data_IF_301207439402
#
_entry.id   IF_301207439402
#
_cell.length_a   1.000
_cell.length_b   1.000
_cell.length_c   1.000
_cell.angle_alpha   90.00
_cell.angle_beta   90.00
_cell.angle_gamma   90.00
#
_symmetry.space_group_name_H-M   'P 1'
#
loop_
_entity.id
_entity.type
_entity.pdbx_description
1 polymer ?
#
# COMPACT_ATOMS: atom_id res chain seq x y z
N UNK A 1 -5.93 -4.94 -16.37
CA UNK A 1 -5.23 -4.45 -17.52
C UNK A 1 -5.55 -5.42 -18.16
N UNK A 2 -5.03 -5.49 -19.65
CA UNK A 2 -5.49 -6.36 -20.64
C UNK A 2 -4.75 -7.76 -20.33
N UNK A 3 -5.44 -9.08 -20.59
CA UNK A 3 -4.83 -10.16 -20.39
C UNK A 3 -3.83 -10.59 -21.64
N UNK A 4 -3.16 -9.73 -22.11
CA UNK A 4 -2.46 -9.65 -23.49
C UNK A 4 -1.13 -11.01 -23.35
N UNK A 5 -0.48 -10.39 -22.11
CA UNK A 5 0.91 -11.27 -22.41
C UNK A 5 0.30 -12.98 -21.84
N UNK A 6 0.70 -13.69 -22.46
CA UNK A 6 0.69 -15.55 -21.88
C UNK A 6 1.56 -16.09 -21.61
N UNK A 7 2.06 -16.24 -20.23
CA UNK A 7 3.25 -17.01 -20.11
C UNK A 7 2.73 -18.58 -20.13
N UNK A 8 3.87 -19.37 -20.75
CA UNK A 8 3.91 -20.69 -20.62
C UNK A 8 5.53 -20.89 -19.41
N UNK A 9 5.35 -22.30 -18.82
CA UNK A 9 6.35 -22.86 -18.30
C UNK A 9 6.63 -23.59 -18.27
N UNK A 10 8.18 -24.73 -18.91
CA UNK A 10 8.24 -26.21 -18.61
C UNK A 10 9.17 -26.56 -18.02
N UNK A 11 8.78 -27.47 -17.06
CA UNK A 11 9.78 -27.87 -15.82
C UNK A 11 10.13 -29.28 -16.44
N UNK A 12 11.49 -29.73 -16.59
CA UNK A 12 11.42 -31.32 -16.27
C UNK A 12 13.13 -31.20 -15.69
N UNK A 13 13.99 -33.05 -15.52
CA UNK A 13 15.10 -32.98 -14.83
C UNK A 13 15.95 -31.93 -14.78
N UNK A 14 15.84 -31.51 -16.47
CA UNK A 14 17.61 -30.39 -17.43
C UNK A 14 16.96 -29.24 -17.84
N UNK A 15 15.72 -28.97 -17.61
CA UNK A 15 15.70 -27.60 -17.80
C UNK A 15 14.33 -27.48 -17.90
N UNK A 16 14.28 -25.98 -17.10
CA UNK A 16 13.58 -24.69 -16.04
C UNK A 16 13.25 -23.79 -16.54
N UNK A 17 12.16 -23.81 -17.74
CA UNK A 17 12.16 -22.32 -19.04
C UNK A 17 10.77 -21.83 -18.99
N UNK A 18 10.65 -20.24 -19.30
CA UNK A 18 9.86 -19.59 -19.56
C UNK A 18 9.63 -19.91 -21.12
N UNK A 19 8.61 -19.42 -21.62
CA UNK A 19 8.03 -18.53 -22.63
C UNK A 19 6.97 -18.18 -23.01
N UNK A 20 6.97 -16.68 -23.08
CA UNK A 20 6.05 -15.67 -23.19
C UNK A 20 5.28 -15.58 -24.58
N UNK A 21 4.15 -14.65 -24.36
CA UNK A 21 4.12 -14.04 -25.99
C UNK A 21 2.63 -12.54 -25.91
N UNK A 22 3.35 -11.68 -25.91
CA UNK A 22 2.11 -10.85 -26.43
C UNK A 22 0.82 -10.91 -27.32
N UNK A 23 -0.04 -11.39 -27.02
CA UNK A 23 -1.05 -11.38 -28.01
C UNK A 23 -1.50 -10.02 -28.70
N UNK A 24 -0.71 -9.26 -28.91
CA UNK A 24 -1.16 -7.92 -29.17
C UNK A 24 -0.15 -7.92 -30.90
N UNK A 25 -0.56 -7.48 -31.63
CA UNK A 25 0.30 -7.38 -32.99
C UNK A 25 1.30 -6.18 -33.61
N UNK A 26 2.72 -6.74 -33.24
CA UNK A 26 3.73 -5.66 -33.00
C UNK A 26 3.90 -4.49 -34.47
N UNK A 27 4.51 -3.41 -34.26
CA UNK A 27 4.44 -2.91 -35.42
C UNK A 27 4.90 -3.34 -36.78
N UNK A 28 5.48 -4.60 -36.62
CA UNK A 28 5.87 -5.29 -37.95
C UNK A 28 4.37 -6.16 -38.70
N UNK A 29 3.56 -6.22 -37.26
CA UNK A 29 2.24 -6.70 -37.92
C UNK A 29 2.59 -8.46 -37.74
N UNK A 30 3.54 -8.80 -36.75
CA UNK A 30 3.56 -10.27 -35.88
C UNK A 30 3.79 -9.86 -34.29
N UNK A 31 4.14 -10.46 -33.78
CA UNK A 31 4.23 -10.76 -32.01
C UNK A 31 5.17 -10.75 -31.19
N UNK A 32 5.36 -10.02 -29.98
CA UNK A 32 6.41 -10.34 -29.20
C UNK A 32 6.88 -11.08 -28.61
N UNK A 33 7.68 -11.82 -28.46
CA UNK A 33 8.12 -13.41 -28.00
C UNK A 33 9.42 -13.14 -26.56
N UNK A 34 9.09 -13.28 -25.66
CA UNK A 34 10.38 -13.90 -24.77
C UNK A 34 9.91 -15.14 -24.43
N UNK A 35 11.51 -15.83 -24.26
CA UNK A 35 11.73 -17.31 -23.74
C UNK A 35 13.67 -17.15 -22.96
N UNK A 36 13.34 -18.07 -22.09
CA UNK A 36 15.00 -18.06 -21.09
C UNK A 36 14.81 -19.36 -20.23
N UNK A 37 15.24 -19.32 -19.36
CA UNK A 37 15.46 -19.80 -18.32
C UNK A 37 14.89 -19.14 -17.09
N UNK A 38 14.52 -19.60 -16.17
CA UNK A 38 13.76 -19.15 -14.62
C UNK A 38 14.73 -18.53 -13.96
N UNK A 39 14.05 -17.39 -13.08
CA UNK A 39 14.76 -16.74 -12.43
C UNK A 39 16.37 -16.14 -13.27
N UNK A 40 16.01 -15.48 -14.74
CA UNK A 40 16.70 -14.94 -15.28
C UNK A 40 16.00 -13.71 -16.17
N UNK A 41 16.76 -12.78 -17.02
CA UNK A 41 16.07 -12.37 -17.86
C UNK A 41 16.07 -13.14 -19.33
N UNK A 42 14.73 -12.65 -19.35
CA UNK A 42 14.34 -13.72 -21.08
C UNK A 42 15.19 -12.99 -21.98
N UNK A 43 15.41 -13.84 -23.11
CA UNK A 43 15.77 -13.11 -24.81
C UNK A 43 14.12 -12.60 -25.16
N UNK A 44 14.02 -11.12 -25.41
CA UNK A 44 13.53 -10.84 -26.17
C UNK A 44 13.39 -11.29 -27.93
N UNK A 45 12.64 -11.63 -28.54
CA UNK A 45 12.54 -11.40 -29.81
C UNK A 45 11.14 -11.14 -30.57
N UNK A 46 10.70 -9.52 -31.35
CA UNK A 46 10.32 -9.14 -31.92
C UNK A 46 9.86 -10.27 -32.98
N UNK A 47 8.82 -10.73 -33.45
CA UNK A 47 8.27 -12.11 -34.66
C UNK A 47 7.59 -11.21 -35.74
N UNK A 48 7.88 -11.82 -36.94
CA UNK A 48 7.23 -11.10 -37.88
C UNK A 48 5.51 -12.12 -38.29
N UNK A 49 5.80 -13.31 -37.21
CA UNK A 49 4.43 -14.20 -37.25
C UNK A 49 3.36 -13.54 -36.79
N UNK A 50 2.19 -13.72 -37.67
CA UNK A 50 1.20 -12.98 -37.52
C UNK A 50 -0.46 -13.80 -36.29
N UNK A 51 0.01 -14.95 -36.37
CA UNK A 51 -0.23 -16.36 -35.78
C UNK A 51 0.03 -16.51 -34.11
N UNK A 52 -0.04 -16.17 -33.34
CA UNK A 52 0.33 -16.17 -31.71
C UNK A 52 -0.60 -17.32 -31.03
N UNK A 53 -1.97 -17.47 -31.82
CA UNK A 53 -2.69 -18.90 -31.23
C UNK A 53 -1.58 -19.86 -31.93
N UNK A 54 -1.25 -20.25 -32.80
CA UNK A 54 -0.34 -21.13 -33.48
C UNK A 54 0.54 -21.83 -32.85
N UNK A 55 1.86 -20.61 -32.16
CA UNK A 55 3.03 -20.69 -31.57
C UNK A 55 2.41 -21.10 -30.44
N UNK A 56 1.40 -20.65 -29.31
CA UNK A 56 0.76 -20.82 -27.82
C UNK A 56 0.85 -22.18 -28.13
N UNK A 57 -0.29 -22.90 -28.82
CA UNK A 57 -0.62 -24.19 -28.98
C UNK A 57 0.58 -25.40 -29.14
N UNK A 58 1.67 -25.04 -29.99
CA UNK A 58 2.69 -25.39 -30.61
C UNK A 58 3.73 -25.92 -28.99
N UNK A 59 3.70 -24.82 -27.53
CA UNK A 59 3.98 -24.93 -27.00
C UNK A 59 3.32 -25.95 -26.28
N UNK A 60 2.16 -26.00 -25.64
CA UNK A 60 1.26 -26.78 -25.03
C UNK A 60 1.40 -27.82 -25.41
N UNK A 61 1.55 -28.51 -26.86
CA UNK A 61 1.93 -29.35 -26.97
C UNK A 61 2.76 -30.16 -26.79
N UNK A 62 4.34 -29.32 -26.70
CA UNK A 62 5.41 -29.54 -25.87
C UNK A 62 5.25 -30.02 -24.19
N UNK A 63 4.80 -29.73 -23.54
CA UNK A 63 4.30 -29.86 -22.34
C UNK A 63 4.57 -28.61 -21.78
N UNK A 64 4.61 -27.77 -22.18
CA UNK A 64 4.57 -26.11 -21.46
C UNK A 64 2.88 -26.16 -20.91
N UNK A 65 3.16 -25.68 -19.11
CA UNK A 65 1.89 -25.01 -18.69
C UNK A 65 1.79 -23.80 -18.67
N UNK A 66 0.23 -23.23 -18.82
CA UNK A 66 -0.42 -22.27 -18.50
C UNK A 66 -0.13 -21.81 -17.59
N UNK A 67 0.49 -20.22 -17.25
CA UNK A 67 0.30 -19.83 -15.70
C UNK A 67 -0.22 -18.67 -15.56
N UNK A 68 -1.59 -18.20 -15.49
CA UNK A 68 -2.36 -16.69 -15.81
C UNK A 68 -2.54 -16.22 -14.65
N UNK A 69 -1.25 -15.73 -13.78
CA UNK A 69 -0.95 -15.02 -13.01
C UNK A 69 0.23 -13.99 -12.77
N UNK A 70 0.93 -14.87 -14.14
CA UNK A 70 2.28 -14.45 -14.40
C UNK A 70 2.02 -13.96 -15.79
N UNK A 71 2.83 -12.57 -15.92
CA UNK A 71 3.66 -11.84 -16.73
C UNK A 71 5.01 -11.03 -17.26
N UNK A 72 5.52 -10.61 -18.39
CA UNK A 72 6.61 -9.96 -18.48
C UNK A 72 6.60 -8.62 -18.01
N UNK A 73 7.93 -8.34 -17.67
CA UNK A 73 8.30 -7.15 -17.31
C UNK A 73 9.07 -6.69 -18.26
N UNK A 74 8.61 -5.82 -19.12
CA UNK A 74 9.31 -5.24 -20.46
C UNK A 74 10.80 -4.50 -20.18
N UNK A 75 10.66 -4.11 -19.40
CA UNK A 75 11.73 -3.19 -18.97
C UNK A 75 13.03 -4.49 -18.75
N UNK A 76 12.25 -4.95 -17.67
CA UNK A 76 13.83 -5.86 -17.28
C UNK A 76 13.51 -7.00 -18.26
N UNK A 77 13.09 -7.77 -19.14
CA UNK A 77 12.71 -8.51 -19.47
C UNK A 77 12.32 -9.97 -18.58
N UNK A 78 12.33 -9.61 -16.91
CA UNK A 78 11.66 -10.75 -16.26
C UNK A 78 9.98 -11.29 -15.97
N UNK A 79 10.11 -12.46 -16.04
CA UNK A 79 8.86 -13.27 -15.90
C UNK A 79 8.60 -12.74 -14.00
N UNK A 80 7.48 -12.22 -13.75
CA UNK A 80 7.15 -11.50 -12.57
C UNK A 80 5.60 -11.75 -12.43
N UNK A 81 4.89 -11.57 -11.37
CA UNK A 81 3.41 -11.48 -10.88
C UNK A 81 2.62 -10.46 -11.66
N UNK A 82 1.29 -10.80 -12.06
CA UNK A 82 0.63 -9.71 -12.90
C UNK A 82 0.09 -9.12 -11.22
N UNK A 83 -0.03 -9.08 -10.32
CA UNK A 83 0.42 -8.38 -9.19
C UNK A 83 1.36 -7.33 -8.76
N UNK A 84 2.42 -7.88 -9.03
CA UNK A 84 3.84 -7.34 -8.82
C UNK A 84 4.21 -6.22 -10.31
N UNK A 85 3.15 -5.93 -11.51
CA UNK A 85 3.00 -5.16 -12.14
C UNK A 85 2.34 -3.95 -11.94
N UNK A 86 0.98 -4.48 -10.78
CA UNK A 86 0.19 -3.34 -10.26
C UNK A 86 1.14 -2.31 -9.40
N UNK A 87 1.50 -2.44 -9.00
CA UNK A 87 2.37 -1.61 -8.10
C UNK A 87 3.47 -0.49 -8.94
N UNK A 88 2.67 0.16 -8.96
CA UNK A 88 3.54 1.93 -9.28
C UNK A 88 3.12 1.97 -7.41
N UNK A 89 4.53 1.68 -6.65
CA UNK A 89 4.52 2.28 -5.61
C UNK A 89 3.99 3.81 -5.62
N UNK A 90 3.01 3.64 -4.42
CA UNK A 90 2.42 5.06 -4.04
C UNK A 90 3.77 5.52 -3.63
N UNK A 91 4.51 6.98 -3.84
CA UNK A 91 5.77 6.92 -2.97
C UNK A 91 5.34 8.35 -2.31
N UNK A 92 3.82 8.45 -2.50
CA UNK A 92 3.28 9.63 -1.50
C UNK A 92 1.96 9.31 -1.20
N UNK A 93 1.30 9.62 -0.04
CA UNK A 93 0.12 9.67 0.04
C UNK A 93 -0.25 11.68 0.01
N UNK A 94 -1.61 11.68 -0.66
CA UNK A 94 -2.23 13.22 -0.70
C UNK A 94 -2.62 13.36 -0.04
N UNK A 95 -2.98 14.78 0.91
CA UNK A 95 -4.10 15.23 1.82
C UNK A 95 -4.76 15.99 1.37
N UNK A 96 -5.67 16.52 1.43
CA UNK A 96 -6.70 17.60 1.19
C UNK A 96 -7.47 17.42 2.57
N UNK A 97 -7.68 18.79 3.34
CA UNK A 97 -8.34 18.80 4.71
C UNK A 97 -9.07 20.19 3.59
N UNK A 98 -10.16 20.33 3.80
CA UNK A 98 -11.42 21.16 3.83
C UNK A 98 -10.86 22.18 4.15
N UNK A 99 -10.63 23.88 3.68
CA UNK A 99 -10.31 25.02 4.05
C UNK A 99 -11.38 25.39 4.79
N UNK A 100 -12.59 24.69 5.53
CA UNK A 100 -13.67 25.06 6.72
C UNK A 100 -12.72 24.31 8.11
N UNK A 101 -12.12 23.85 8.32
CA UNK A 101 -11.08 23.63 9.36
C UNK A 101 -10.41 24.21 10.10
N UNK A 102 -10.36 25.00 11.29
CA UNK A 102 -9.45 25.96 11.22
C UNK A 102 -7.95 25.22 11.61
N UNK A 103 -6.87 26.43 10.67
CA UNK A 103 -5.51 26.13 11.24
C UNK A 103 -5.37 25.80 12.80
N UNK A 104 -5.80 26.22 13.63
CA UNK A 104 -5.92 25.91 15.15
C UNK A 104 -6.42 25.21 15.75
N UNK A 105 -7.04 24.00 15.11
CA UNK A 105 -7.62 22.89 15.34
C UNK A 105 -6.45 22.17 14.69
N UNK A 106 -6.23 22.10 13.86
CA UNK A 106 -5.07 21.23 13.20
C UNK A 106 -3.80 21.39 14.34
N UNK A 107 -3.30 22.56 14.87
CA UNK A 107 -2.04 22.52 15.06
C UNK A 107 -2.87 22.11 16.46
N UNK A 108 -3.66 22.26 17.28
CA UNK A 108 -3.85 21.79 18.93
C UNK A 108 -4.33 20.03 18.72
N UNK A 109 -4.75 19.72 17.44
CA UNK A 109 -4.49 18.09 17.28
C UNK A 109 -3.23 17.54 17.71
N UNK A 110 -2.17 18.20 16.35
CA UNK A 110 -0.46 17.95 16.39
C UNK A 110 0.54 18.08 17.97
N UNK A 111 -0.23 18.86 18.47
CA UNK A 111 0.12 19.24 19.74
C UNK A 111 0.01 18.40 21.27
N UNK A 112 -1.20 17.76 20.77
CA UNK A 112 -1.88 16.76 21.78
C UNK A 112 -1.50 15.40 21.28
N UNK A 113 -1.11 15.13 20.17
CA UNK A 113 -0.55 13.87 19.50
C UNK A 113 0.98 13.54 19.71
N UNK A 114 1.56 14.87 19.58
CA UNK A 114 2.93 14.85 19.54
C UNK A 114 3.24 14.26 21.38
N UNK A 115 2.55 15.09 22.29
CA UNK A 115 2.67 14.95 23.68
C UNK A 115 1.93 13.77 24.06
N UNK A 116 1.05 13.33 23.98
CA UNK A 116 0.66 11.83 24.53
C UNK A 116 1.45 11.02 23.50
N UNK A 117 2.21 11.10 22.16
CA UNK A 117 2.96 9.79 21.48
C UNK A 117 4.34 10.27 22.20
N UNK A 118 4.76 11.24 22.66
CA UNK A 118 6.32 11.42 23.88
C UNK A 118 6.04 10.55 24.98
N UNK A 119 4.81 10.52 25.82
CA UNK A 119 5.28 9.80 27.22
C UNK A 119 5.43 8.52 26.78
N UNK A 120 5.21 7.64 25.45
CA UNK A 120 5.40 6.62 25.58
C UNK A 120 6.83 5.94 24.85
N UNK A 121 6.84 6.39 23.56
CA UNK A 121 7.41 6.35 22.53
C UNK A 121 8.57 8.42 22.00
N UNK A 122 9.97 8.73 23.47
CA UNK A 122 9.80 9.73 23.44
C UNK A 122 10.89 9.52 21.71
N UNK A 123 11.57 8.89 21.51
CA UNK A 123 12.47 8.32 20.45
C UNK A 123 12.07 9.06 19.00
N UNK A 124 10.90 7.96 18.98
CA UNK A 124 9.68 8.23 17.89
C UNK A 124 9.03 9.61 17.59
N UNK A 125 8.68 10.27 18.90
CA UNK A 125 8.33 11.37 19.34
C UNK A 125 9.55 12.51 18.46
N UNK A 126 10.61 11.94 18.45
CA UNK A 126 11.52 13.06 17.93
C UNK A 126 11.58 12.79 16.15
N UNK A 127 11.30 11.76 15.49
CA UNK A 127 10.67 11.50 15.13
C UNK A 127 9.84 12.13 14.32
N UNK A 128 8.58 12.09 14.85
CA UNK A 128 7.69 12.49 14.38
C UNK A 128 7.58 14.06 14.12
N UNK A 129 7.74 14.78 15.06
CA UNK A 129 8.23 16.39 14.69
C UNK A 129 9.15 16.62 14.06
N UNK A 130 9.73 15.80 13.41
CA UNK A 130 10.77 16.09 12.29
C UNK A 130 10.22 16.04 11.17
N UNK A 131 9.17 14.99 11.11
CA UNK A 131 8.41 14.53 9.55
C UNK A 131 8.22 15.67 8.57
N UNK A 132 8.19 16.07 7.60
CA UNK A 132 8.21 16.46 6.16
C UNK A 132 6.39 17.06 6.71
N UNK A 133 5.74 16.11 6.67
CA UNK A 133 4.24 15.90 6.81
C UNK A 133 3.53 16.73 8.10
N UNK A 134 4.07 16.58 8.96
CA UNK A 134 4.03 16.89 10.52
C UNK A 134 4.19 18.71 10.34
N UNK A 135 5.64 19.39 9.84
CA UNK A 135 5.67 20.12 9.56
C UNK A 135 4.60 21.31 8.48
N UNK A 136 4.84 20.52 7.96
CA UNK A 136 3.79 21.47 6.56
C UNK A 136 2.00 21.46 7.32
N UNK A 137 1.66 20.28 8.46
CA UNK A 137 -0.12 20.47 8.70
C UNK A 137 0.53 21.50 9.80
N UNK A 138 1.88 21.84 11.08
CA UNK A 138 1.93 22.73 11.71
C UNK A 138 1.94 24.21 11.01
N UNK A 139 2.66 24.23 9.95
CA UNK A 139 2.72 25.56 9.25
C UNK A 139 1.15 26.49 8.54
N UNK A 140 0.36 24.92 8.73
CA UNK A 140 -1.14 25.65 8.49
C UNK A 140 -1.95 25.40 7.20
N UNK A 141 -0.50 24.31 5.93
CA UNK A 141 -0.76 23.97 4.80
C UNK A 141 -2.45 22.70 4.97
N UNK A 142 -3.03 22.96 4.19
CA UNK A 142 -4.34 22.48 3.95
C UNK A 142 -4.46 20.91 2.91
N UNK A 143 -3.53 21.34 2.49
CA UNK A 143 -2.69 20.32 1.48
C UNK A 143 -1.32 19.83 1.37
N UNK A 144 -0.97 18.52 1.09
CA UNK A 144 0.35 18.26 0.56
C UNK A 144 0.57 17.14 0.93
N UNK A 145 1.27 16.38 0.85
CA UNK A 145 1.82 14.61 0.50
C UNK A 145 2.70 14.47 1.81
N UNK A 146 2.56 13.22 2.49
CA UNK A 146 3.39 12.72 2.86
C UNK A 146 4.13 11.20 1.90
N UNK A 147 5.37 11.33 2.31
CA UNK A 147 6.05 10.12 1.69
C UNK A 147 6.06 9.04 2.36
N UNK A 148 6.34 7.82 1.48
CA UNK A 148 6.47 6.66 2.01
C UNK A 148 7.69 6.50 2.44
N UNK A 149 8.41 7.65 2.02
CA UNK A 149 10.19 7.35 2.54
C UNK A 149 9.98 8.16 3.99
N UNK A 150 9.17 8.56 4.25
CA UNK A 150 8.46 9.37 5.91
C UNK A 150 8.52 8.13 6.75
N UNK A 151 8.27 7.04 6.16
CA UNK A 151 7.78 5.98 7.25
C UNK A 151 6.65 5.71 7.99
N UNK A 152 6.11 4.92 8.74
CA UNK A 152 4.98 4.75 8.91
C UNK A 152 4.19 5.34 10.26
N UNK A 153 4.87 6.51 10.73
CA UNK A 153 4.51 7.64 11.42
C UNK A 153 3.49 8.55 10.61
N UNK A 154 4.17 8.76 9.45
CA UNK A 154 3.62 9.72 8.55
C UNK A 154 2.22 9.44 8.14
N UNK A 155 1.98 8.09 8.03
CA UNK A 155 0.83 7.50 7.58
C UNK A 155 -0.13 7.19 8.61
N UNK A 156 0.05 7.33 9.86
CA UNK A 156 -0.39 7.00 11.09
C UNK A 156 -1.00 8.04 11.59
N UNK A 157 0.22 9.37 11.45
CA UNK A 157 -0.34 10.80 11.74
C UNK A 157 -1.61 10.98 10.70
N UNK A 158 -1.71 10.95 9.78
CA UNK A 158 -2.95 10.99 8.47
C UNK A 158 -3.92 10.66 8.50
N UNK A 159 -4.03 9.61 9.41
CA UNK A 159 -4.86 8.02 9.89
C UNK A 159 -5.57 8.91 10.97
N UNK A 160 -4.71 9.71 12.19
CA UNK A 160 -5.33 9.96 13.52
C UNK A 160 -5.86 11.65 13.02
N UNK A 161 -5.31 12.01 12.54
CA UNK A 161 -5.96 12.90 12.03
C UNK A 161 -7.64 13.27 11.40
N UNK A 162 -7.14 12.95 10.51
CA UNK A 162 -8.62 12.04 9.56
C UNK A 162 -9.68 11.99 10.83
N UNK A 163 -9.35 10.75 11.71
CA UNK A 163 -10.00 10.32 12.62
C UNK A 163 -10.50 11.05 13.71
N UNK A 164 -9.70 12.16 13.99
CA UNK A 164 -10.19 13.34 14.86
C UNK A 164 -10.93 14.67 14.55
N UNK A 165 -10.48 15.11 13.09
CA UNK A 165 -11.40 15.66 12.63
C UNK A 165 -12.73 15.03 11.89
N UNK A 166 -12.63 13.83 11.57
CA UNK A 166 -14.22 13.59 11.75
C UNK A 166 -15.19 13.27 12.93
N UNK A 167 -14.08 13.13 14.10
CA UNK A 167 -14.96 12.73 15.12
C UNK A 167 -15.43 14.07 15.73
N UNK A 168 -14.72 14.91 16.05
CA UNK A 168 -14.93 16.52 16.42
C UNK A 168 -16.36 17.04 14.95
N UNK A 169 -16.25 16.52 13.97
CA UNK A 169 -17.08 17.16 12.91
C UNK A 169 -17.52 18.39 12.48
N UNK A 170 -17.52 18.71 11.17
CA UNK A 170 -18.16 19.78 11.10
C UNK A 170 -19.32 19.85 11.75
N UNK A 171 -20.07 21.54 12.21
CA UNK A 171 -21.40 21.45 12.40
C UNK A 171 -22.44 21.28 11.42
N UNK A 172 -22.73 20.16 10.72
CA UNK A 172 -23.93 19.37 9.80
C UNK A 172 -23.61 20.18 8.16
N UNK A 173 -22.45 21.19 7.85
CA UNK A 173 -22.67 21.86 7.34
C UNK A 173 -21.23 21.60 5.75
N UNK A 174 -20.59 20.45 5.72
CA UNK A 174 -20.02 19.94 4.65
C UNK A 174 -20.47 18.70 3.96
N UNK A 175 -20.09 18.88 3.01
CA UNK A 175 -20.77 18.18 1.59
C UNK A 175 -19.74 16.74 1.36
N UNK A 176 -18.57 16.96 1.79
CA UNK A 176 -17.48 15.82 1.91
C UNK A 176 -16.88 15.82 2.89
N UNK A 177 -15.95 14.66 3.49
CA UNK A 177 -15.15 14.49 4.57
C UNK A 177 -14.26 15.76 4.20
N UNK A 178 -13.93 16.01 6.31
CA UNK A 178 -13.13 17.34 6.20
C UNK A 178 -11.87 17.03 6.40
N UNK A 179 -10.94 15.56 6.02
CA UNK A 179 -9.79 15.56 4.83
C UNK A 179 -10.01 14.22 4.26
N UNK A 180 -9.42 14.37 2.72
CA UNK A 180 -9.41 13.21 1.96
C UNK A 180 -8.34 12.89 1.86
N UNK A 181 -7.80 11.49 1.84
CA UNK A 181 -6.37 10.88 1.45
C UNK A 181 -6.24 10.59 0.40
N UNK A 182 -5.40 10.09 -0.44
CA UNK A 182 -5.47 9.69 -1.60
C UNK A 182 -4.11 9.24 -1.79
N UNK A 183 -3.66 8.06 -2.27
CA UNK A 183 -2.39 7.55 -3.39
C UNK A 183 -1.91 8.32 -4.35
N UNK A 184 -0.83 7.98 -5.56
CA UNK A 184 -0.44 8.75 -6.53
C UNK A 184 -1.05 8.38 -7.23
N UNK A 185 -2.50 7.17 -7.36
CA UNK A 185 -3.40 7.01 -8.80
C UNK A 185 -5.00 7.54 -8.31
N UNK A 186 -4.91 8.06 -7.68
CA UNK A 186 -6.02 8.87 -7.02
C UNK A 186 -7.15 7.90 -6.06
N UNK A 187 -6.66 6.58 -5.51
CA UNK A 187 -7.25 5.59 -5.12
C UNK A 187 -7.20 6.11 -3.54
N UNK A 188 -8.25 6.33 -3.01
CA UNK A 188 -8.66 6.59 -1.44
C UNK A 188 -8.22 5.36 -0.25
N UNK A 189 -7.09 6.38 0.42
CA UNK A 189 -6.76 5.75 1.14
C UNK A 189 -8.06 5.25 2.02
N UNK A 190 -8.30 3.94 2.25
CA UNK A 190 -9.35 3.54 3.86
C UNK A 190 -9.20 3.92 5.13
N UNK A 191 -10.62 4.41 4.77
CA UNK A 191 -11.10 4.65 6.64
C UNK A 191 -10.63 3.61 7.69
N UNK A 192 -10.79 2.09 7.34
CA UNK A 192 -10.33 1.66 8.60
C UNK A 192 -9.21 1.18 8.54
N UNK A 193 -8.97 1.32 9.83
CA UNK A 193 -7.48 1.00 10.53
C UNK A 193 -7.14 -0.50 10.16
N UNK A 194 -8.20 -1.52 10.35
CA UNK A 194 -7.96 -3.18 9.89
C UNK A 194 -7.25 -3.31 8.94
N UNK A 195 -8.03 -2.58 7.69
CA UNK A 195 -7.55 -2.79 6.26
C UNK A 195 -6.83 -1.99 6.34
N UNK A 196 -5.87 -1.15 6.75
CA UNK A 196 -4.87 -0.22 6.86
C UNK A 196 -3.57 -1.31 7.50
N UNK A 197 -3.82 -2.00 8.38
CA UNK A 197 -3.01 -3.04 9.59
C UNK A 197 -2.75 -3.96 8.75
N UNK A 198 -4.05 -4.56 7.83
CA UNK A 198 -3.68 -5.59 6.77
C UNK A 198 -2.78 -5.65 5.58
N UNK A 199 -2.88 -4.40 5.23
CA UNK A 199 -2.08 -3.33 3.96
C UNK A 199 -0.48 -3.76 4.49
N UNK A 200 -0.35 -2.51 5.50
CA UNK A 200 0.96 -2.76 5.95
C UNK A 200 1.50 -3.89 6.39
N UNK A 201 0.88 -5.12 6.92
CA UNK A 201 1.25 -6.43 7.24
C UNK A 201 1.53 -7.07 5.70
N UNK A 202 0.61 -7.03 4.80
CA UNK A 202 1.10 -8.00 3.67
C UNK A 202 1.42 -7.40 2.31
N UNK A 203 1.38 -5.98 2.25
CA UNK A 203 1.58 -5.32 0.93
C UNK A 203 3.49 -5.27 0.94
N UNK A 204 3.79 -5.50 -0.49
CA UNK A 204 5.50 -5.19 -0.49
C UNK A 204 5.51 -4.14 -0.17
N UNK A 205 4.85 -2.24 -0.72
CA UNK A 205 5.08 -1.64 -0.58
C UNK A 205 5.63 -0.98 0.82
N UNK A 206 5.28 -1.80 1.86
CA UNK A 206 5.62 -1.54 3.06
C UNK A 206 6.33 -2.44 3.63
N UNK A 207 7.56 -3.23 2.53
CA UNK A 207 7.92 -4.01 3.53
C UNK A 207 9.30 -3.08 4.24
N UNK A 208 9.89 -2.41 3.50
CA UNK A 208 10.77 -1.71 4.03
C UNK A 208 11.10 -0.90 5.52
N UNK A 209 9.81 -0.48 5.06
CA UNK A 209 9.19 -0.15 6.68
C UNK A 209 8.55 -0.54 7.61
N UNK A 210 8.30 -2.36 7.83
CA UNK A 210 7.98 -3.43 8.29
C UNK A 210 9.84 -3.75 9.05
N UNK A 211 10.62 -3.42 8.30
CA UNK A 211 11.60 -3.64 8.96
C UNK A 211 12.33 -2.84 10.03
N UNK A 212 11.80 -1.48 10.15
CA UNK A 212 12.51 -0.49 11.30
C UNK A 212 10.89 -0.16 12.25
N UNK A 213 9.07 -0.60 12.01
CA UNK A 213 8.59 -0.71 12.57
C UNK A 213 7.63 -2.13 12.39
N UNK A 214 7.39 -3.07 12.79
CA UNK A 214 7.18 -4.65 12.84
C UNK A 214 5.49 -4.22 13.16
N UNK A 215 4.99 -4.91 12.19
CA UNK A 215 3.21 -4.87 12.64
C UNK A 215 2.81 -4.57 14.21
N UNK A 216 3.70 -5.49 15.57
CA UNK A 216 2.97 -4.82 16.49
C UNK A 216 3.08 -3.61 16.79
N UNK A 217 4.18 -2.87 16.30
CA UNK A 217 4.71 -1.94 16.93
C UNK A 217 3.80 -0.58 16.03
N UNK A 218 3.55 -0.88 15.15
CA UNK A 218 2.37 -0.06 13.77
C UNK A 218 1.27 0.60 14.74
N UNK A 219 0.81 -0.78 15.30
CA UNK A 219 -0.36 -0.90 16.19
C UNK A 219 -0.68 -0.12 17.75
N UNK A 220 0.66 -0.07 18.13
CA UNK A 220 0.82 0.63 19.63
C UNK A 220 0.69 1.86 18.99
N UNK A 221 1.69 2.02 17.60
CA UNK A 221 1.95 3.81 17.65
C UNK A 221 0.60 4.36 17.14
N UNK A 222 -0.35 3.90 16.15
CA UNK A 222 -1.86 3.96 16.02
C UNK A 222 -2.90 4.06 17.31
N UNK A 223 -2.34 3.10 18.43
CA UNK A 223 -3.18 4.00 19.92
C UNK A 223 -2.20 4.83 20.39
N UNK A 224 -1.09 5.32 20.64
CA UNK A 224 -0.62 6.02 21.06
C UNK A 224 -0.43 7.68 20.40
N UNK A 225 -1.18 7.45 19.22
CA UNK A 225 -1.37 8.74 17.92
C UNK A 225 -2.97 9.52 17.67
N UNK A 226 -3.59 8.04 18.49
CA UNK A 226 -5.02 8.72 18.50
C UNK A 226 -5.60 8.54 16.89
N UNK A 227 -4.94 7.39 16.02
CA UNK A 227 -5.49 7.12 14.95
C UNK A 227 -6.49 6.01 15.62
N UNK A 228 -6.36 4.76 16.12
CA UNK A 228 -7.46 4.35 16.70
C UNK A 228 -7.41 3.90 18.48
N UNK A 229 -8.82 3.60 18.42
CA UNK A 229 -8.91 3.18 20.32
C UNK A 229 -8.30 2.72 20.93
N UNK A 230 -7.39 2.92 21.91
CA UNK A 230 -6.96 1.72 22.80
C UNK A 230 -8.16 0.77 23.29
N UNK A 231 -7.80 -0.41 23.11
CA UNK A 231 -8.47 -2.29 23.96
C UNK A 231 -8.56 -1.09 24.95
N UNK A 232 -10.26 -1.75 24.94
CA UNK A 232 -10.91 -1.73 26.61
C UNK A 232 -10.39 -2.66 27.45
N UNK A 233 -9.14 -2.00 28.39
CA UNK A 233 -8.57 -2.80 29.48
C UNK A 233 -9.93 -3.58 30.10
N UNK A 234 -10.19 -4.80 30.21
CA UNK A 234 -11.69 -5.11 30.50
C UNK A 234 -11.18 -5.67 32.17
N UNK A 235 -9.76 -5.83 32.78
CA UNK A 235 -9.77 -5.85 34.29
C UNK A 235 -9.37 -5.03 35.34
N UNK A 236 -9.77 -3.55 34.50
CA UNK A 236 -10.05 -2.57 35.65
C UNK A 236 -11.73 -2.11 35.60
N UNK A 237 -12.56 -3.37 35.58
CA UNK A 237 -13.86 -3.15 36.13
C UNK A 237 -13.64 -3.92 37.62
N UNK A 238 -13.62 -2.84 38.03
CA UNK A 238 -14.29 -3.45 39.77
C UNK A 238 -15.31 -3.71 39.74
N UNK A 239 -15.36 -4.88 39.83
CA UNK A 239 -16.54 -5.74 40.26
C UNK A 239 -16.99 -5.12 41.56
N UNK A 240 -17.96 -4.49 41.91
CA UNK A 240 -18.57 -4.36 43.11
C UNK A 240 -19.55 -5.04 43.57
N UNK A 241 -19.53 -6.38 42.97
CA UNK A 241 -20.67 -7.30 43.16
C UNK A 241 -20.38 -8.35 43.98
N UNK A 242 -20.18 -8.32 45.37
CA UNK A 242 -20.27 -8.99 46.40
C UNK A 242 -21.28 -10.41 45.89
N UNK A 243 -21.39 -11.48 45.05
CA UNK A 243 -21.54 -12.21 45.04
C UNK A 243 -22.35 -13.23 45.69
N UNK A 244 -23.50 -12.55 46.77
CA UNK A 244 -24.42 -13.55 47.46
C UNK A 244 -24.39 -14.72 47.15
N UNK A 245 -23.57 -15.56 47.58
CA UNK A 245 -24.17 -17.26 47.53
C UNK A 245 -25.49 -17.17 48.24
N UNK A 246 -26.59 -17.83 48.46
CA UNK A 246 -27.78 -18.70 48.57
C UNK A 246 -28.00 -20.19 47.87
#
# INVERSE_FOLDING_TARGET
MSDDIRVLHYADKTSDKYWAIDTRPNAKGGHDVWYGRRGKPLVYRSSDKADWRRQYEAKLRKGYLKFKSLTIDRSTNMVVSKDDLESSIPNQFWFRISTQVPETQIASFLASALNTFTEQFRDEATTLASLPVFKSLLSGSHSGGAELSEGPLAILLLFALRRHLTEQGPSASLSFAPIEIVDDDNTLLTDSFDELAELYGTSKEFSDMRQSCPPADFRKYAIALGAIEAPIDLTVIESNTKAAFF
#
